data_IF_382064981518
#
_entry.id   IF_382064981518
#
_cell.length_a   1.000
_cell.length_b   1.000
_cell.length_c   1.000
_cell.angle_alpha   90.00
_cell.angle_beta   90.00
_cell.angle_gamma   90.00
#
_symmetry.space_group_name_H-M   'P 1'
#
loop_
_entity.id
_entity.type
_entity.pdbx_description
1 polymer ?
#
# COMPACT_ATOMS: atom_id res chain seq x y z
N UNK A 1 -13.37 12.80 51.99
CA UNK A 1 -14.76 11.06 51.93
C UNK A 1 -14.09 10.73 50.16
N UNK A 2 -13.46 9.79 50.74
CA UNK A 2 -12.70 8.71 49.45
C UNK A 2 -14.20 7.94 48.94
N UNK A 3 -14.25 8.03 47.27
CA UNK A 3 -14.86 7.03 46.83
C UNK A 3 -14.52 5.99 46.47
N UNK A 4 -13.85 4.60 46.04
CA UNK A 4 -12.69 3.90 45.34
C UNK A 4 -14.58 3.33 44.86
N UNK A 5 -14.49 3.31 43.66
CA UNK A 5 -15.55 2.22 43.11
C UNK A 5 -14.76 0.88 42.29
N UNK A 6 -14.54 -0.14 42.83
CA UNK A 6 -13.91 -1.36 42.18
C UNK A 6 -14.08 -2.21 40.94
N UNK A 7 -13.26 -2.80 40.08
CA UNK A 7 -13.55 -3.61 38.95
C UNK A 7 -13.89 -4.72 39.61
N UNK A 8 -15.02 -5.12 38.68
CA UNK A 8 -15.09 -7.33 39.21
C UNK A 8 -14.67 -7.30 37.69
N UNK A 9 -13.28 -8.30 37.58
CA UNK A 9 -12.72 -9.41 37.08
C UNK A 9 -14.22 -10.28 37.46
N UNK A 10 -14.75 -10.75 36.14
CA UNK A 10 -15.11 -12.22 36.10
C UNK A 10 -14.84 -13.18 35.36
N UNK A 11 -14.50 -13.94 36.39
CA UNK A 11 -13.39 -15.36 36.17
C UNK A 11 -14.72 -16.23 35.52
N UNK A 12 -14.12 -16.95 34.34
CA UNK A 12 -15.27 -17.63 33.30
C UNK A 12 -14.54 -19.11 33.75
N UNK A 13 -15.03 -20.40 34.70
CA UNK A 13 -14.60 -21.06 35.38
C UNK A 13 -14.80 -22.35 33.97
N UNK A 14 -13.82 -23.40 34.01
CA UNK A 14 -13.32 -24.48 33.26
C UNK A 14 -14.89 -25.49 34.25
N UNK A 15 -15.42 -26.14 33.50
CA UNK A 15 -16.23 -27.04 33.59
C UNK A 15 -15.81 -28.55 32.89
N UNK A 16 -14.84 -29.26 32.76
CA UNK A 16 -15.17 -30.41 32.78
C UNK A 16 -16.01 -31.64 33.71
N UNK A 17 -17.12 -32.03 32.64
CA UNK A 17 -16.70 -33.50 33.58
C UNK A 17 -17.59 -34.85 32.55
N UNK A 18 -17.58 -35.66 32.64
CA UNK A 18 -17.64 -37.29 31.26
C UNK A 18 -18.38 -37.35 32.05
N UNK A 19 -19.58 -38.06 31.22
CA UNK A 19 -20.04 -39.75 30.84
C UNK A 19 -21.20 -40.24 31.06
N UNK A 20 -21.45 -41.22 30.00
CA UNK A 20 -22.23 -42.08 30.08
C UNK A 20 -22.15 -43.25 29.40
N UNK A 21 -22.15 -44.19 29.41
CA UNK A 21 -21.67 -45.23 28.95
C UNK A 21 -22.53 -46.40 28.12
N UNK A 22 -21.90 -46.40 27.00
CA UNK A 22 -22.45 -47.86 25.88
C UNK A 22 -21.71 -48.39 25.53
N UNK A 23 -22.22 -50.16 25.98
CA UNK A 23 -21.79 -51.08 26.16
C UNK A 23 -20.83 -51.75 25.01
N UNK A 24 -19.76 -52.27 25.14
CA UNK A 24 -19.06 -53.05 23.77
C UNK A 24 -19.64 -54.56 23.19
N UNK A 25 -19.26 -55.01 21.96
CA UNK A 25 -18.38 -55.65 22.04
C UNK A 25 -17.85 -55.96 20.85
N UNK A 26 -16.28 -56.23 20.66
CA UNK A 26 -15.63 -57.14 19.40
C UNK A 26 -14.39 -56.11 19.22
N UNK A 27 -13.53 -56.69 19.11
CA UNK A 27 -12.02 -56.60 18.48
C UNK A 27 -11.98 -55.72 17.62
N UNK A 28 -11.20 -54.80 17.42
CA UNK A 28 -9.77 -54.63 16.99
C UNK A 28 -9.14 -53.50 17.62
N UNK A 29 -7.65 -53.66 18.22
CA UNK A 29 -7.34 -52.03 18.10
C UNK A 29 -6.89 -51.29 17.05
N UNK A 30 -7.40 -50.36 16.33
CA UNK A 30 -7.51 -49.60 15.59
C UNK A 30 -6.77 -48.16 16.44
N UNK A 31 -5.58 -47.79 16.60
CA UNK A 31 -5.23 -46.74 16.93
C UNK A 31 -5.45 -45.36 16.53
N UNK A 32 -6.09 -44.17 16.94
CA UNK A 32 -6.88 -42.99 16.18
C UNK A 32 -5.36 -42.35 15.17
N UNK A 33 -5.39 -42.53 13.50
CA UNK A 33 -4.41 -41.52 12.91
C UNK A 33 -4.08 -40.78 13.41
N UNK A 34 -3.00 -40.04 13.54
CA UNK A 34 -2.86 -38.78 13.98
C UNK A 34 -3.21 -38.28 12.66
N UNK A 35 -4.18 -36.77 12.81
CA UNK A 35 -4.73 -36.19 11.46
C UNK A 35 -3.62 -34.82 11.36
N UNK A 36 -2.55 -35.41 10.38
CA UNK A 36 -1.45 -34.99 10.18
C UNK A 36 -2.04 -34.11 8.32
N UNK A 37 -3.05 -33.35 8.67
CA UNK A 37 -3.75 -32.28 8.07
C UNK A 37 -2.94 -31.13 7.97
N UNK A 38 -1.90 -30.91 7.12
CA UNK A 38 -0.57 -29.89 6.75
C UNK A 38 -1.69 -28.59 6.23
N UNK A 39 -1.47 -27.62 7.56
CA UNK A 39 -2.52 -26.62 6.88
C UNK A 39 -2.19 -26.03 5.03
N UNK A 40 -2.94 -26.18 4.93
CA UNK A 40 -2.60 -25.52 3.83
C UNK A 40 -2.11 -24.26 2.98
N UNK A 41 -0.79 -23.99 2.46
CA UNK A 41 0.08 -22.89 2.79
C UNK A 41 -0.34 -21.97 1.81
N UNK A 42 -1.13 -20.87 2.29
CA UNK A 42 -1.38 -19.82 2.19
C UNK A 42 -0.06 -18.69 1.26
N UNK A 43 -0.94 -19.56 -0.74
CA UNK A 43 0.34 -19.09 -1.66
C UNK A 43 0.59 -17.21 -1.26
N UNK A 44 1.48 -16.93 -1.13
CA UNK A 44 2.07 -15.39 -0.78
C UNK A 44 1.49 -14.89 -1.87
N UNK A 45 0.46 -14.50 -1.84
CA UNK A 45 0.74 -12.86 -3.25
C UNK A 45 1.53 -11.67 -2.92
N UNK A 46 2.81 -12.10 -3.15
CA UNK A 46 3.86 -10.76 -2.25
C UNK A 46 4.72 -11.04 -4.09
N UNK A 47 4.35 -10.63 -4.70
CA UNK A 47 4.65 -10.16 -5.84
C UNK A 47 5.26 -8.28 -5.76
N UNK A 48 6.21 -7.79 -5.64
CA UNK A 48 6.93 -6.49 -5.92
C UNK A 48 7.14 -6.22 -7.17
N UNK A 49 6.92 -7.07 -8.01
CA UNK A 49 7.28 -7.24 -9.59
C UNK A 49 6.33 -5.99 -9.81
N UNK A 50 7.09 -4.69 -10.47
CA UNK A 50 6.13 -3.23 -11.12
C UNK A 50 5.65 -4.25 -11.90
N UNK A 51 3.93 -3.79 -11.71
CA UNK A 51 3.14 -3.95 -12.61
C UNK A 51 2.68 -3.48 -14.01
N UNK A 52 2.80 -4.59 -15.11
CA UNK A 52 2.76 -3.97 -16.70
C UNK A 52 1.42 -3.19 -16.27
N UNK A 53 1.41 -1.80 -17.08
CA UNK A 53 0.68 -0.93 -17.46
C UNK A 53 -0.47 -1.05 -17.91
N UNK A 54 -2.04 -0.84 -17.32
CA UNK A 54 -2.78 -0.53 -18.66
C UNK A 54 -3.98 -0.57 -17.51
N UNK A 55 -4.86 -1.23 -16.57
CA UNK A 55 -5.57 -1.52 -15.83
C UNK A 55 -5.79 -0.36 -14.85
N UNK A 56 -6.67 0.74 -15.23
CA UNK A 56 -7.12 1.76 -14.44
C UNK A 56 -7.75 1.90 -13.32
N UNK A 57 -8.41 0.72 -13.49
CA UNK A 57 -9.44 -0.12 -12.21
C UNK A 57 -8.44 -0.33 -11.69
N UNK A 58 -7.27 -1.24 -11.36
CA UNK A 58 -6.85 -2.23 -10.33
C UNK A 58 -5.69 -0.52 -9.65
N UNK A 59 -5.20 0.14 -10.66
CA UNK A 59 -4.64 1.51 -9.96
C UNK A 59 -5.32 2.13 -8.48
N UNK A 60 -7.03 2.51 -9.48
CA UNK A 60 -7.88 3.03 -8.62
C UNK A 60 -8.28 2.20 -7.31
N UNK A 61 -7.75 0.77 -7.52
CA UNK A 61 -8.42 -0.03 -6.17
C UNK A 61 -6.72 0.03 -5.35
N UNK A 62 -5.76 -0.22 -6.28
CA UNK A 62 -4.68 0.52 -4.91
C UNK A 62 -4.62 1.50 -4.07
N UNK A 63 -4.95 2.17 -4.93
CA UNK A 63 -4.90 3.87 -4.31
C UNK A 63 -5.86 4.02 -3.64
N UNK A 64 -7.19 3.32 -3.44
CA UNK A 64 -7.96 3.42 -2.89
C UNK A 64 -7.28 1.89 -1.34
N UNK A 65 -7.02 1.65 -1.50
CA UNK A 65 -6.26 1.05 -0.42
C UNK A 65 -5.05 1.15 0.10
N UNK A 66 -4.19 1.88 -0.39
CA UNK A 66 -2.93 3.10 0.05
C UNK A 66 -3.92 4.11 1.06
N UNK A 67 -4.93 4.66 0.64
CA UNK A 67 -5.51 5.98 1.25
C UNK A 67 -5.72 5.35 2.72
N UNK A 68 -6.42 4.43 2.55
CA UNK A 68 -7.37 3.65 3.65
C UNK A 68 -6.48 2.75 4.57
N UNK A 69 -4.75 2.89 4.26
CA UNK A 69 -4.33 2.29 4.83
C UNK A 69 -3.25 3.32 5.85
N UNK A 70 -2.94 4.19 4.73
CA UNK A 70 -2.25 5.77 5.45
C UNK A 70 -3.60 6.29 6.40
N UNK A 71 -4.48 6.50 6.28
CA UNK A 71 -5.79 6.54 7.41
C UNK A 71 -5.48 5.40 8.58
N UNK A 72 -5.74 6.21 9.74
CA UNK A 72 -5.02 5.75 11.39
C UNK A 72 -3.66 5.32 11.22
N UNK A 73 -2.87 5.53 10.30
CA UNK A 73 -1.55 5.16 10.50
C UNK A 73 -0.85 6.36 11.62
N UNK A 74 -1.13 7.47 12.02
CA UNK A 74 -0.59 8.19 12.66
C UNK A 74 -1.31 8.46 14.07
N UNK A 75 -2.38 7.70 14.00
CA UNK A 75 -2.79 7.02 15.60
C UNK A 75 -2.39 5.95 16.03
N UNK A 76 -2.06 4.40 14.94
CA UNK A 76 -1.27 3.86 15.67
C UNK A 76 0.20 4.33 16.04
N UNK A 77 1.23 5.17 15.15
CA UNK A 77 1.96 5.94 15.69
C UNK A 77 2.27 6.91 17.25
N UNK A 78 0.99 7.32 17.60
CA UNK A 78 1.18 8.29 18.73
C UNK A 78 0.35 7.30 19.49
N UNK A 79 -0.18 5.66 19.59
CA UNK A 79 0.03 4.56 20.49
C UNK A 79 0.98 3.87 20.58
N UNK A 80 2.19 3.81 20.21
CA UNK A 80 3.18 3.04 19.55
C UNK A 80 3.05 2.02 19.21
N UNK A 81 2.32 1.78 18.49
CA UNK A 81 2.24 0.39 17.45
C UNK A 81 3.17 0.42 16.31
N UNK A 82 2.88 1.43 15.69
CA UNK A 82 4.01 2.05 14.64
C UNK A 82 4.84 2.82 14.86
N UNK A 83 5.91 2.29 14.22
CA UNK A 83 7.20 3.25 14.13
C UNK A 83 7.01 4.80 13.27
N UNK A 84 7.88 5.69 13.30
CA UNK A 84 7.39 6.85 12.42
C UNK A 84 7.12 6.85 10.78
N UNK A 85 8.59 5.68 10.62
CA UNK A 85 8.91 5.85 9.93
C UNK A 85 8.20 4.65 8.46
N UNK A 86 7.28 4.24 8.94
CA UNK A 86 6.05 2.69 8.77
C UNK A 86 5.07 4.23 8.19
N UNK A 87 4.59 4.97 8.68
CA UNK A 87 3.49 6.24 8.52
C UNK A 87 3.74 7.27 7.32
N UNK A 88 5.28 7.63 7.47
CA UNK A 88 5.89 7.88 6.37
C UNK A 88 6.13 7.62 4.74
N UNK A 89 6.18 6.49 5.28
CA UNK A 89 6.29 5.32 3.75
C UNK A 89 4.40 4.56 3.47
N UNK A 90 3.62 5.23 4.20
CA UNK A 90 2.41 4.57 3.92
C UNK A 90 1.29 5.91 3.12
N UNK A 91 2.24 7.18 3.64
CA UNK A 91 1.54 8.47 3.00
C UNK A 91 2.28 8.87 1.54
N UNK A 92 3.86 8.08 1.34
CA UNK A 92 4.32 8.28 0.05
C UNK A 92 3.83 7.41 -0.89
N UNK A 93 3.41 6.17 -0.10
CA UNK A 93 2.94 5.34 -1.17
C UNK A 93 1.46 5.53 -1.64
N UNK A 94 0.60 6.67 -0.74
CA UNK A 94 -0.45 7.23 -1.24
C UNK A 94 0.37 8.37 -2.76
N UNK A 95 0.72 8.81 -2.47
CA UNK A 95 1.19 10.13 -3.61
C UNK A 95 1.66 9.17 -4.56
N UNK A 96 2.50 8.05 -4.67
CA UNK A 96 3.37 7.52 -5.88
C UNK A 96 1.95 6.71 -6.33
N UNK A 97 1.14 6.26 -6.04
CA UNK A 97 0.04 5.67 -6.55
C UNK A 97 -1.21 6.86 -7.33
N UNK A 98 -0.79 7.55 -6.70
CA UNK A 98 -1.84 8.99 -7.17
C UNK A 98 -1.96 9.44 -8.47
N UNK A 99 0.20 9.49 -8.33
CA UNK A 99 0.84 9.77 -9.63
C UNK A 99 0.91 8.68 -10.82
N UNK A 100 1.16 7.59 -10.30
CA UNK A 100 0.52 6.19 -11.59
C UNK A 100 -0.85 6.50 -12.42
N UNK A 101 -1.65 6.67 -11.39
CA UNK A 101 -3.32 6.68 -11.25
C UNK A 101 -3.56 7.71 -12.65
N UNK A 102 -2.90 8.93 -12.54
CA UNK A 102 -3.24 9.93 -13.26
C UNK A 102 -2.26 9.53 -14.61
N UNK A 103 -1.69 8.89 -14.58
CA UNK A 103 -0.56 8.60 -15.49
C UNK A 103 -1.08 8.25 -16.43
N UNK A 104 -1.84 6.51 -15.80
CA UNK A 104 -2.38 6.15 -16.61
C UNK A 104 -3.76 6.42 -17.50
N UNK A 105 -4.19 7.45 -16.61
CA UNK A 105 -5.71 8.11 -17.77
C UNK A 105 -4.91 9.27 -18.54
N UNK A 106 -3.74 9.55 -18.61
CA UNK A 106 -3.28 10.31 -19.28
C UNK A 106 -2.92 9.51 -20.49
N UNK A 107 -2.44 8.33 -20.63
CA UNK A 107 -2.02 7.02 -21.50
C UNK A 107 -3.50 7.13 -22.11
N UNK A 108 -4.19 6.22 -21.27
CA UNK A 108 -5.75 5.68 -22.15
C UNK A 108 -6.30 6.83 -22.59
N UNK A 109 -6.23 8.36 -22.28
CA UNK A 109 -6.77 9.23 -23.08
C UNK A 109 -5.90 9.66 -24.23
N UNK A 110 -4.73 9.65 -24.42
CA UNK A 110 -4.25 9.52 -25.34
C UNK A 110 -4.35 8.04 -26.89
N UNK A 111 -4.66 7.36 -26.20
CA UNK A 111 -5.30 6.14 -27.16
C UNK A 111 -6.37 6.57 -27.16
N UNK A 112 -7.20 7.29 -26.57
CA UNK A 112 -8.74 7.70 -26.66
C UNK A 112 -8.83 8.89 -28.35
N UNK A 113 -7.80 9.81 -28.11
CA UNK A 113 -7.50 10.71 -29.50
C UNK A 113 -6.84 10.14 -30.27
N UNK A 114 -6.23 9.17 -30.36
CA UNK A 114 -5.95 8.65 -31.37
C UNK A 114 -7.22 7.52 -32.42
N UNK A 115 -7.69 6.86 -32.07
CA UNK A 115 -8.89 6.16 -32.57
C UNK A 115 -9.81 6.91 -32.55
N UNK A 116 -10.36 8.43 -32.05
CA UNK A 116 -10.91 9.46 -32.88
C UNK A 116 -10.56 10.14 -34.06
N UNK A 117 -9.01 9.92 -34.17
CA UNK A 117 -8.64 10.65 -35.51
C UNK A 117 -9.14 10.01 -36.41
N UNK A 118 -8.86 8.49 -35.99
CA UNK A 118 -9.18 7.54 -37.16
C UNK A 118 -10.16 7.87 -37.23
N UNK A 119 -11.49 7.47 -36.60
CA UNK A 119 -12.75 8.05 -36.92
C UNK A 119 -13.15 9.17 -37.48
N UNK A 120 -12.59 10.34 -37.31
CA UNK A 120 -12.52 11.83 -37.87
C UNK A 120 -12.16 11.08 -39.62
N UNK A 121 -10.87 10.71 -39.76
CA UNK A 121 -10.34 10.41 -41.06
C UNK A 121 -11.49 9.36 -41.94
N UNK A 122 -12.39 8.98 -40.93
CA UNK A 122 -13.33 7.54 -41.70
C UNK A 122 -14.62 8.66 -41.90
N UNK A 123 -14.92 9.69 -41.52
CA UNK A 123 -15.84 11.00 -41.34
C UNK A 123 -17.17 10.70 -40.37
N UNK A 124 -16.65 9.19 -39.11
CA UNK A 124 -17.81 9.20 -38.17
C UNK A 124 -17.88 10.12 -37.06
N UNK A 125 -17.49 10.79 -37.15
CA UNK A 125 -17.56 11.51 -35.71
C UNK A 125 -17.07 13.41 -36.67
N UNK A 126 -17.27 14.57 -35.70
CA UNK A 126 -17.24 15.94 -35.82
C UNK A 126 -15.79 16.28 -35.66
N UNK A 127 -15.48 16.95 -36.17
CA UNK A 127 -13.95 18.12 -35.67
C UNK A 127 -14.83 18.04 -34.49
N UNK A 128 -15.48 18.85 -33.53
CA UNK A 128 -15.82 19.24 -32.82
C UNK A 128 -15.55 18.32 -31.65
N UNK A 129 -15.93 17.28 -31.70
CA UNK A 129 -15.98 15.98 -30.65
C UNK A 129 -14.69 15.38 -30.94
N UNK A 130 -13.50 15.74 -31.66
CA UNK A 130 -12.35 15.86 -31.61
C UNK A 130 -11.83 16.22 -30.80
N UNK A 131 -12.06 17.84 -30.71
CA UNK A 131 -11.57 18.82 -29.96
C UNK A 131 -11.95 18.54 -28.61
N UNK A 132 -12.90 18.29 -28.28
CA UNK A 132 -13.39 17.77 -27.10
C UNK A 132 -12.61 17.65 -25.95
N UNK A 133 -12.46 15.45 -26.62
CA UNK A 133 -11.07 14.84 -26.33
C UNK A 133 -9.63 15.72 -26.14
N UNK A 134 -9.46 15.72 -26.82
CA UNK A 134 -8.21 16.86 -26.88
C UNK A 134 -8.33 17.90 -25.50
N UNK A 135 -9.24 18.44 -25.19
CA UNK A 135 -9.46 19.45 -24.33
C UNK A 135 -9.36 18.12 -22.88
N UNK A 136 -9.85 17.07 -22.76
CA UNK A 136 -9.78 16.41 -21.50
C UNK A 136 -8.65 15.70 -21.47
N UNK A 137 -7.30 15.47 -22.29
CA UNK A 137 -6.07 15.25 -22.90
C UNK A 137 -5.20 16.38 -21.89
N UNK A 138 -5.75 17.13 -22.60
CA UNK A 138 -4.65 18.82 -21.90
C UNK A 138 -5.07 19.05 -20.79
N UNK A 139 -6.26 18.89 -19.95
CA UNK A 139 -6.57 18.63 -18.13
C UNK A 139 -5.77 17.95 -17.84
N UNK A 140 -6.39 16.37 -18.08
CA UNK A 140 -5.19 15.05 -17.49
C UNK A 140 -3.66 15.78 -17.68
N UNK A 141 -3.68 15.99 -18.78
CA UNK A 141 -2.12 16.07 -18.59
C UNK A 141 -1.56 17.28 -17.74
N UNK A 142 -2.33 18.14 -17.32
CA UNK A 142 -1.97 19.20 -16.84
C UNK A 142 -2.27 18.88 -15.03
N UNK A 143 -3.04 18.22 -15.00
CA UNK A 143 -3.22 17.42 -13.53
C UNK A 143 -1.95 16.08 -13.25
N UNK A 144 -1.53 15.69 -14.56
CA UNK A 144 -0.50 14.55 -14.00
C UNK A 144 0.65 14.89 -14.15
N UNK A 145 0.96 16.64 -14.84
CA UNK A 145 2.27 17.13 -13.84
C UNK A 145 1.77 17.74 -12.84
N UNK A 146 1.10 17.97 -12.19
CA UNK A 146 0.77 18.38 -10.49
C UNK A 146 1.37 17.05 -9.67
N UNK A 147 0.88 15.88 -10.14
CA UNK A 147 1.07 14.97 -9.32
C UNK A 147 2.45 14.38 -9.44
N UNK A 148 2.63 14.81 -10.61
CA UNK A 148 4.37 14.12 -10.93
C UNK A 148 5.26 14.77 -9.81
N UNK A 149 4.79 16.04 -9.57
CA UNK A 149 5.71 17.62 -9.27
C UNK A 149 5.07 17.06 -7.69
N UNK A 150 4.35 16.60 -7.45
CA UNK A 150 4.12 16.15 -5.95
C UNK A 150 4.50 14.83 -5.83
N UNK A 151 4.72 14.22 -6.93
CA UNK A 151 5.81 12.86 -6.21
C UNK A 151 7.31 12.75 -5.52
N UNK A 152 7.84 13.85 -6.94
CA UNK A 152 9.23 14.21 -6.64
C UNK A 152 9.60 14.98 -5.31
N UNK A 153 8.63 16.04 -5.08
CA UNK A 153 8.55 17.07 -3.93
C UNK A 153 8.24 15.81 -2.45
N UNK A 154 7.53 15.00 -2.66
CA UNK A 154 7.35 13.92 -1.75
C UNK A 154 8.66 12.89 -1.53
N UNK A 155 9.09 12.28 -2.77
CA UNK A 155 10.17 11.74 -2.33
C UNK A 155 11.28 12.18 -2.03
N UNK A 156 11.51 13.60 -2.36
CA UNK A 156 12.91 14.12 -1.77
C UNK A 156 12.88 14.61 -0.06
N UNK A 157 11.53 14.64 0.09
CA UNK A 157 11.22 14.90 1.32
C UNK A 157 11.64 13.36 1.99
N UNK A 158 11.55 12.26 1.59
CA UNK A 158 11.45 11.45 2.30
C UNK A 158 12.82 10.97 2.64
N UNK A 159 13.35 10.83 1.40
CA UNK A 159 14.73 10.93 1.49
C UNK A 159 15.85 12.07 2.53
N UNK A 160 15.57 13.11 2.25
CA UNK A 160 16.00 13.88 3.29
C UNK A 160 15.72 13.87 4.62
N UNK A 161 14.56 13.07 5.28
CA UNK A 161 14.29 12.74 6.53
C UNK A 161 14.85 11.32 7.03
N UNK A 162 15.06 10.70 6.13
CA UNK A 162 15.67 9.36 6.11
C UNK A 162 17.21 9.41 6.08
N UNK A 163 17.87 10.50 5.59
CA UNK A 163 19.13 10.75 5.48
C UNK A 163 19.05 11.53 7.08
N UNK A 164 18.79 12.10 7.80
CA UNK A 164 18.56 12.51 8.86
C UNK A 164 18.80 11.84 9.56
N UNK A 165 17.76 10.72 9.99
CA UNK A 165 17.57 9.87 10.66
C UNK A 165 18.77 9.02 11.10
N UNK A 166 19.44 8.59 9.75
CA UNK A 166 20.56 8.04 9.31
C UNK A 166 21.94 8.46 10.31
N UNK A 167 21.99 9.62 9.95
CA UNK A 167 23.07 10.52 10.70
C UNK A 167 22.60 10.64 12.07
N UNK A 168 21.24 10.65 12.70
CA UNK A 168 21.29 10.21 13.99
C UNK A 168 21.53 9.16 14.71
N UNK A 169 20.96 8.05 14.12
CA UNK A 169 20.88 6.38 14.35
C UNK A 169 22.97 6.31 14.56
N UNK A 170 23.68 6.82 13.54
CA UNK A 170 25.11 6.70 13.75
C UNK A 170 25.78 7.45 14.44
N UNK A 171 25.21 8.87 15.11
CA UNK A 171 25.61 9.73 16.04
C UNK A 171 25.45 8.51 17.42
N UNK A 172 24.20 7.91 17.39
CA UNK A 172 23.95 7.47 18.66
C UNK A 172 24.73 5.43 18.66
N UNK A 173 25.64 5.58 17.61
CA UNK A 173 26.36 4.31 17.40
C UNK A 173 25.36 3.11 17.31
N UNK A 174 24.13 3.34 16.70
CA UNK A 174 23.63 2.65 16.57
C UNK A 174 23.51 2.02 14.57
N UNK A 175 23.47 3.07 13.69
CA UNK A 175 23.93 2.61 12.41
C UNK A 175 25.21 2.74 11.90
N UNK A 176 25.38 2.52 10.80
CA UNK A 176 27.06 2.35 10.15
C UNK A 176 26.80 3.45 9.25
N UNK A 177 28.21 3.27 8.92
CA UNK A 177 28.59 4.54 8.20
C UNK A 177 28.11 4.12 6.78
N UNK A 178 27.80 3.34 6.28
CA UNK A 178 27.74 2.52 4.86
C UNK A 178 25.59 3.39 5.01
N UNK A 179 24.98 3.05 5.95
CA UNK A 179 23.49 3.70 5.61
C UNK A 179 23.77 4.91 5.56
N UNK A 180 24.29 5.74 6.21
CA UNK A 180 24.34 7.08 5.64
C UNK A 180 24.92 7.71 4.36
N UNK A 181 25.92 6.59 4.12
CA UNK A 181 26.15 6.97 2.77
C UNK A 181 25.06 6.34 1.46
N UNK A 182 24.57 5.45 1.54
CA UNK A 182 23.33 4.99 0.88
C UNK A 182 22.33 5.92 0.52
N UNK A 183 22.13 6.64 2.54
CA UNK A 183 20.83 7.59 2.35
C UNK A 183 21.10 8.91 1.26
N UNK A 184 22.63 9.83 1.45
CA UNK A 184 23.03 10.13 0.74
C UNK A 184 22.98 10.03 -1.02
N UNK A 185 23.62 9.04 -1.37
CA UNK A 185 23.51 8.87 -2.60
C UNK A 185 22.04 8.65 -2.95
N UNK A 186 20.98 7.94 -2.60
CA UNK A 186 19.87 7.91 -2.93
C UNK A 186 19.27 9.51 -3.28
N UNK A 187 19.38 10.37 -1.97
CA UNK A 187 19.22 11.88 -1.97
C UNK A 187 19.87 12.39 -3.00
N UNK A 188 21.11 11.98 -3.71
CA UNK A 188 21.68 12.48 -4.67
C UNK A 188 21.13 12.44 -5.88
N UNK A 189 20.66 11.15 -6.23
CA UNK A 189 20.30 10.30 -7.63
C UNK A 189 18.64 11.36 -7.44
N UNK A 190 18.06 11.45 -6.62
CA UNK A 190 16.40 11.81 -6.76
C UNK A 190 17.08 13.54 -7.06
N UNK A 191 18.27 14.39 -6.39
CA UNK A 191 18.28 15.75 -7.00
C UNK A 191 18.51 15.44 -8.30
N UNK A 192 19.97 14.85 -9.02
CA UNK A 192 20.07 14.94 -10.74
C UNK A 192 18.73 14.44 -10.98
N UNK A 193 18.26 13.52 -11.06
CA UNK A 193 16.42 13.37 -12.04
C UNK A 193 15.97 14.33 -12.25
N UNK A 194 15.75 15.48 -10.93
CA UNK A 194 15.00 16.94 -11.12
C UNK A 194 16.07 18.29 -12.34
N UNK A 195 17.15 17.95 -12.61
CA UNK A 195 17.69 18.80 -13.54
C UNK A 195 17.66 18.49 -14.55
#
# INVERSE_FOLDING_TARGET
MIRRVALPIALLATVMLTLAAGQSPGNKSEEPEPFDIEPPILKQNLSDEPLPDGDVARLEKQFERAKRNAEGAERLYKIGVLAKVEVEQRLLKVVRYESDLVNARVARAKEEVAAKESQLAAGEITKEELEAVKTVLAQLTETAQVAAAKRERAELEAAEANLRRQQKLLKLGIAQKSDVTDAQEKLAQLKAQQK
#
